data_IF_899567850694
#
_entry.id   IF_899567850694
#
_cell.length_a   1.000
_cell.length_b   1.000
_cell.length_c   1.000
_cell.angle_alpha   90.00
_cell.angle_beta   90.00
_cell.angle_gamma   90.00
#
_symmetry.space_group_name_H-M   'P 1'
#
loop_
_entity.id
_entity.type
_entity.pdbx_description
1 polymer ?
#
# COMPACT_ATOMS: atom_id res chain seq x y z
N UNK A 1 -15.81 -15.21 3.83
CA UNK A 1 -14.85 -15.30 2.83
C UNK A 1 -14.63 -13.53 3.31
N UNK A 2 -13.47 -13.42 4.11
CA UNK A 2 -13.13 -11.79 4.07
C UNK A 2 -12.40 -11.41 3.27
N UNK A 3 -13.06 -10.12 2.33
CA UNK A 3 -12.28 -9.76 1.23
C UNK A 3 -10.62 -9.25 1.66
N UNK A 4 -9.45 -10.12 1.51
CA UNK A 4 -8.23 -9.42 1.64
C UNK A 4 -7.52 -8.76 0.60
N UNK A 5 -7.15 -7.89 0.87
CA UNK A 5 -6.83 -6.61 -0.28
C UNK A 5 -5.21 -7.10 -0.29
N UNK A 6 -4.89 -6.83 -1.67
CA UNK A 6 -3.25 -7.45 -1.95
C UNK A 6 -2.61 -5.65 -1.40
N UNK A 7 -1.10 -6.16 -1.17
CA UNK A 7 -0.44 -5.19 -0.93
C UNK A 7 0.63 -4.72 -2.16
N UNK A 8 0.17 -2.85 -2.11
CA UNK A 8 0.93 -2.07 -3.04
C UNK A 8 1.84 -1.66 -2.72
N UNK A 9 3.05 -0.84 -3.59
CA UNK A 9 3.62 0.26 -3.06
C UNK A 9 3.04 0.98 -2.09
N UNK A 10 3.45 2.05 -0.88
CA UNK A 10 3.02 2.93 -0.55
C UNK A 10 1.98 1.74 0.55
N UNK A 11 2.07 0.92 0.66
CA UNK A 11 1.63 0.43 1.81
C UNK A 11 1.64 0.77 3.35
N UNK A 12 1.25 1.16 4.38
CA UNK A 12 1.63 1.69 5.37
C UNK A 12 1.52 0.73 6.49
N UNK A 13 2.81 0.10 7.32
CA UNK A 13 3.29 -0.51 7.68
C UNK A 13 3.75 0.29 9.41
N UNK A 14 3.25 -0.92 10.49
CA UNK A 14 3.58 -0.74 11.91
C UNK A 14 3.94 -1.67 12.56
N UNK A 15 5.16 -1.31 13.26
CA UNK A 15 5.48 -2.03 14.40
C UNK A 15 5.13 -1.59 15.55
N UNK A 16 4.82 -3.14 16.12
CA UNK A 16 4.22 -3.27 17.25
C UNK A 16 5.27 -2.78 18.59
N UNK A 17 6.25 -2.66 18.54
CA UNK A 17 7.58 -2.37 19.63
C UNK A 17 7.93 -0.75 18.45
N UNK A 18 7.51 -0.13 17.82
CA UNK A 18 7.95 1.08 17.12
C UNK A 18 7.33 1.91 17.37
N UNK A 19 7.43 3.53 17.66
CA UNK A 19 5.99 4.69 17.67
C UNK A 19 5.57 4.93 16.39
N UNK A 20 5.91 4.62 15.83
CA UNK A 20 5.91 5.19 14.36
C UNK A 20 5.52 4.39 13.16
N UNK A 21 4.42 4.60 12.29
CA UNK A 21 4.01 3.78 11.32
C UNK A 21 4.99 4.13 9.95
N UNK A 22 5.85 3.46 8.89
CA UNK A 22 6.37 4.16 7.79
C UNK A 22 5.86 3.37 6.72
N UNK A 23 6.08 3.95 5.18
CA UNK A 23 5.55 3.39 3.93
C UNK A 23 6.29 2.25 3.76
N UNK A 24 5.89 1.10 2.81
CA UNK A 24 6.48 0.15 1.86
C UNK A 24 6.67 0.70 0.39
N UNK A 25 8.31 0.57 0.35
CA UNK A 25 8.37 0.90 -0.60
C UNK A 25 9.06 -0.80 -1.26
N UNK A 26 7.96 -1.04 -2.93
CA UNK A 26 8.34 -2.03 -3.51
C UNK A 26 9.38 -2.08 -4.06
N UNK A 27 10.63 -2.51 -3.90
CA UNK A 27 11.94 -2.81 -5.01
C UNK A 27 12.03 -4.05 -5.75
N UNK A 28 11.32 -5.22 -4.71
CA UNK A 28 11.52 -6.73 -5.20
C UNK A 28 11.15 -6.69 -6.97
N UNK A 29 10.20 -5.90 -7.24
CA UNK A 29 9.96 -6.11 -8.96
C UNK A 29 9.17 -4.70 -9.09
N UNK A 30 9.05 -4.82 -10.56
CA UNK A 30 8.35 -3.59 -11.35
C UNK A 30 7.48 -4.60 -12.64
N UNK A 31 6.95 -5.58 -12.58
CA UNK A 31 6.38 -6.13 -13.50
C UNK A 31 4.61 -6.15 -12.95
N UNK A 32 4.22 -6.31 -11.84
CA UNK A 32 3.04 -6.22 -11.32
C UNK A 32 2.58 -5.39 -10.84
N UNK A 33 1.17 -4.76 -11.26
CA UNK A 33 0.64 -3.54 -10.67
C UNK A 33 -1.15 -3.52 -10.35
N UNK A 34 -1.50 -2.78 -9.18
CA UNK A 34 -2.74 -2.98 -8.61
C UNK A 34 -3.22 -1.81 -8.76
N UNK A 35 -4.56 -1.58 -9.45
CA UNK A 35 -5.20 -0.34 -9.98
C UNK A 35 -4.65 0.83 -10.26
N UNK A 36 -3.89 0.14 -11.24
CA UNK A 36 -3.17 1.24 -12.42
C UNK A 36 -3.43 0.88 -13.55
N UNK A 37 -3.84 1.80 -14.22
CA UNK A 37 -4.29 1.49 -15.63
C UNK A 37 -3.14 1.56 -16.82
N UNK A 38 -1.63 2.35 -16.37
CA UNK A 38 -0.59 2.56 -17.11
C UNK A 38 0.24 1.85 -16.55
N UNK A 39 0.15 0.67 -15.42
CA UNK A 39 1.05 -0.06 -15.22
C UNK A 39 2.38 0.26 -14.35
N UNK A 40 2.76 1.39 -13.81
CA UNK A 40 3.90 1.75 -13.41
C UNK A 40 4.03 2.73 -11.98
N UNK A 41 3.11 2.69 -11.28
CA UNK A 41 2.96 3.30 -10.10
C UNK A 41 2.70 2.09 -8.72
N UNK A 42 1.43 1.09 -8.88
CA UNK A 42 1.53 1.05 -7.69
C UNK A 42 2.13 -0.79 -8.03
N UNK A 43 3.23 -1.31 -7.92
CA UNK A 43 3.84 -2.57 -8.12
C UNK A 43 3.28 -3.00 -6.47
N UNK A 44 2.93 -4.37 -6.72
CA UNK A 44 2.71 -5.40 -5.58
C UNK A 44 3.65 -5.66 -4.96
N UNK A 45 3.50 -5.80 -3.54
CA UNK A 45 4.58 -6.04 -2.41
C UNK A 45 4.36 -7.68 -2.30
N UNK A 46 5.83 -8.01 -2.25
CA UNK A 46 6.22 -9.63 -2.17
C UNK A 46 7.04 -10.23 -1.31
N UNK A 47 7.28 -11.01 -0.92
CA UNK A 47 8.32 -11.91 -0.08
C UNK A 47 9.68 -11.64 0.19
N UNK A 48 9.82 -11.28 -0.59
CA UNK A 48 11.56 -10.92 -1.28
C UNK A 48 11.75 -9.06 -0.89
N UNK A 49 10.90 -8.55 -0.55
CA UNK A 49 11.23 -7.10 0.25
C UNK A 49 11.52 -7.32 1.67
N UNK A 50 12.63 -7.64 1.47
CA UNK A 50 13.73 -7.93 2.53
C UNK A 50 14.48 -7.08 3.06
N UNK A 51 14.81 -6.78 4.05
CA UNK A 51 16.35 -5.80 4.07
C UNK A 51 15.35 -4.61 4.66
N UNK A 52 15.83 -3.15 3.90
CA UNK A 52 14.91 -2.08 4.56
C UNK A 52 14.21 -1.75 3.09
N UNK A 53 12.90 -2.50 3.18
CA UNK A 53 11.90 -1.92 2.22
C UNK A 53 11.03 -0.97 2.37
N UNK A 54 11.49 0.04 3.07
CA UNK A 54 10.75 1.17 4.03
C UNK A 54 11.37 2.51 3.26
N UNK A 55 10.21 3.71 3.30
CA UNK A 55 10.52 4.89 2.70
C UNK A 55 11.75 5.72 3.90
N UNK A 56 11.01 5.85 5.03
CA UNK A 56 11.59 6.60 6.04
C UNK A 56 12.86 5.89 6.48
N UNK A 57 12.68 4.55 6.53
CA UNK A 57 13.79 3.42 7.17
C UNK A 57 13.68 3.62 8.22
N UNK A 58 12.79 3.83 9.02
CA UNK A 58 12.72 3.68 10.48
C UNK A 58 11.23 4.30 11.34
N UNK A 59 11.08 3.03 12.27
CA UNK A 59 9.94 2.95 12.90
C UNK A 59 9.65 3.91 14.53
N UNK A 60 10.69 5.34 14.31
CA UNK A 60 10.87 5.78 15.63
C UNK A 60 11.47 5.24 16.69
N UNK A 61 10.84 4.55 17.45
CA UNK A 61 11.74 4.36 18.91
C UNK A 61 11.47 3.12 18.84
N UNK A 62 12.38 1.99 19.06
CA UNK A 62 12.12 0.40 19.37
C UNK A 62 12.18 0.01 21.22
N UNK A 63 10.92 -0.35 21.46
CA UNK A 63 10.88 -0.63 22.81
C UNK A 63 12.24 -1.93 23.26
N UNK A 64 12.07 -2.88 21.81
CA UNK A 64 12.74 -4.30 21.75
C UNK A 64 14.74 -3.73 22.15
N UNK A 65 15.30 -2.35 21.56
CA UNK A 65 15.96 -1.72 21.51
C UNK A 65 16.30 -0.67 23.09
N UNK A 66 15.50 -0.83 24.24
CA UNK A 66 15.68 0.15 25.30
C UNK A 66 15.40 1.44 24.14
N UNK A 67 14.55 1.68 23.63
CA UNK A 67 14.08 2.72 23.04
C UNK A 67 15.01 3.43 22.31
N UNK A 68 16.21 3.23 21.73
CA UNK A 68 16.74 3.46 20.54
C UNK A 68 16.48 3.72 19.45
N UNK A 69 16.70 4.26 18.54
CA UNK A 69 16.08 4.50 17.21
C UNK A 69 16.19 2.88 16.35
N UNK A 70 14.67 3.21 16.04
CA UNK A 70 14.66 1.68 15.29
C UNK A 70 14.99 1.72 13.88
N UNK A 71 15.67 0.87 13.37
CA UNK A 71 16.50 0.64 11.66
C UNK A 71 16.00 -1.00 11.71
N UNK A 72 15.17 -0.95 10.63
CA UNK A 72 14.26 -2.16 10.29
C UNK A 72 15.18 -2.57 9.49
N UNK A 73 14.83 -3.72 9.71
CA UNK A 73 15.57 -5.52 9.08
C UNK A 73 15.04 -6.27 8.95
N UNK A 74 14.01 -6.50 7.76
CA UNK A 74 13.13 -7.57 7.37
C UNK A 74 13.91 -8.86 6.94
N UNK A 75 13.51 -9.73 7.87
CA UNK A 75 14.29 -11.05 7.79
C UNK A 75 13.23 -12.09 7.16
N UNK A 76 12.01 -11.79 6.93
CA UNK A 76 11.36 -12.80 6.51
C UNK A 76 9.46 -12.24 6.46
N UNK A 77 8.81 -12.26 5.86
CA UNK A 77 7.23 -12.32 5.69
C UNK A 77 6.27 -13.48 6.01
N UNK A 78 5.61 -13.47 7.34
CA UNK A 78 4.44 -14.70 7.07
C UNK A 78 3.17 -14.20 7.41
N UNK A 79 2.39 -15.01 6.55
CA UNK A 79 0.51 -15.11 6.09
C UNK A 79 0.59 -14.69 4.87
N UNK A 80 1.66 -15.07 3.97
CA UNK A 80 1.36 -14.69 2.64
C UNK A 80 0.45 -15.44 1.76
N UNK A 81 0.08 -15.10 1.17
CA UNK A 81 -0.46 -15.41 -0.52
C UNK A 81 0.44 -17.08 -1.13
N UNK A 82 -0.05 -17.96 -0.69
CA UNK A 82 1.02 -18.98 -1.53
C UNK A 82 0.79 -19.64 -3.11
N UNK A 83 -0.98 -19.47 -3.09
CA UNK A 83 -1.25 -20.11 -4.46
C UNK A 83 -0.83 -19.60 -5.83
N UNK A 84 -0.04 -18.24 -5.50
CA UNK A 84 0.76 -17.72 -6.47
C UNK A 84 2.00 -16.90 -6.55
N UNK A 85 2.64 -17.56 -7.19
CA UNK A 85 4.03 -17.09 -7.19
C UNK A 85 4.70 -16.09 -8.69
N UNK A 86 5.53 -15.48 -7.73
CA UNK A 86 5.58 -14.65 -9.21
C UNK A 86 7.32 -14.78 -9.61
N UNK A 87 7.50 -14.21 -11.02
CA UNK A 87 8.63 -14.45 -11.59
C UNK A 87 10.25 -14.50 -10.68
N UNK A 88 10.17 -13.40 -9.79
CA UNK A 88 10.98 -13.61 -8.77
C UNK A 88 10.65 -14.59 -7.68
N UNK A 89 10.39 -15.60 -8.04
CA UNK A 89 10.25 -16.46 -7.21
C UNK A 89 10.11 -15.68 -5.28
N UNK A 90 8.90 -14.78 -5.41
CA UNK A 90 8.62 -13.81 -4.35
C UNK A 90 6.29 -14.69 -4.17
N UNK A 91 6.34 -14.59 -3.23
CA UNK A 91 4.81 -14.50 -2.93
C UNK A 91 3.92 -13.23 -2.44
N UNK A 92 2.81 -13.61 -3.15
CA UNK A 92 1.61 -12.03 -2.54
C UNK A 92 1.92 -11.70 -1.03
N UNK A 93 2.60 -10.45 -1.08
CA UNK A 93 1.83 -9.85 0.28
C UNK A 93 0.05 -9.14 0.59
N UNK A 94 -0.28 -10.22 1.63
CA UNK A 94 -1.65 -9.70 1.96
C UNK A 94 -2.04 -8.59 3.01
N UNK A 95 -3.09 -7.79 2.92
CA UNK A 95 -3.04 -7.31 4.38
C UNK A 95 -3.27 -7.80 5.96
N UNK A 96 -3.03 -8.79 5.56
CA UNK A 96 -2.54 -9.99 6.98
C UNK A 96 -1.34 -10.11 6.86
N UNK A 97 -0.33 -10.12 5.93
CA UNK A 97 0.58 -10.57 6.01
C UNK A 97 1.34 -10.05 6.96
N UNK A 98 2.62 -10.47 7.87
CA UNK A 98 3.67 -9.66 9.00
C UNK A 98 4.63 -9.89 8.72
N UNK A 99 5.62 -9.41 8.66
CA UNK A 99 6.58 -8.83 8.70
C UNK A 99 8.07 -9.39 10.07
N UNK A 100 8.75 -9.96 9.53
CA UNK A 100 10.03 -10.53 10.62
C UNK A 100 11.03 -9.57 10.87
N UNK A 101 11.66 -8.71 11.86
CA UNK A 101 12.54 -7.94 11.93
C UNK A 101 13.40 -8.71 12.46
N UNK A 102 14.55 -8.57 11.81
CA UNK A 102 16.09 -9.25 13.07
C UNK A 102 16.16 -9.33 14.32
N UNK A 103 15.64 -7.97 14.78
CA UNK A 103 15.62 -7.69 16.34
C UNK A 103 14.79 -8.15 16.65
N UNK A 104 13.63 -8.17 16.64
CA UNK A 104 12.63 -9.20 17.23
C UNK A 104 12.25 -10.69 17.20
N UNK A 105 13.07 -11.17 15.92
CA UNK A 105 13.26 -12.52 16.10
C UNK A 105 11.65 -13.17 15.30
N UNK A 106 10.85 -12.45 15.37
CA UNK A 106 9.04 -12.74 15.47
C UNK A 106 8.46 -11.57 14.52
N UNK A 107 7.37 -12.26 14.19
CA UNK A 107 6.11 -10.97 13.31
C UNK A 107 5.89 -10.02 14.63
N UNK A 108 6.73 -8.59 13.90
CA UNK A 108 6.32 -7.77 15.00
C UNK A 108 5.45 -6.41 14.24
N UNK A 109 6.19 -6.39 12.79
CA UNK A 109 5.24 -5.96 11.71
C UNK A 109 3.95 -6.00 11.13
N UNK A 110 2.77 -5.19 11.28
CA UNK A 110 1.96 -5.57 10.68
C UNK A 110 1.37 -4.21 9.54
N UNK A 111 0.67 -4.65 8.87
CA UNK A 111 -0.10 -3.76 7.75
C UNK A 111 -1.33 -2.88 8.11
N UNK A 112 -1.31 -1.73 8.25
CA UNK A 112 -2.24 -1.15 8.78
C UNK A 112 -3.36 -0.85 7.61
N UNK A 113 -2.37 -0.47 6.20
CA UNK A 113 -2.68 -0.03 5.12
C UNK A 113 -2.47 -0.53 4.16
N UNK A 114 -3.23 -1.23 2.87
CA UNK A 114 -2.81 -2.30 1.62
C UNK A 114 -1.57 -1.62 1.11
N UNK A 115 -2.17 0.13 0.82
CA UNK A 115 -1.34 1.02 0.19
C UNK A 115 -2.35 1.36 -1.21
N UNK A 116 -3.68 0.25 -1.90
CA UNK A 116 -4.28 0.80 -2.68
C UNK A 116 -5.48 1.44 -2.35
N UNK A 117 -5.34 2.94 -3.15
CA UNK A 117 -6.17 4.26 -3.29
C UNK A 117 -7.23 3.57 -4.93
N UNK A 118 -8.46 3.45 -4.55
CA UNK A 118 -9.42 4.15 -5.72
C UNK A 118 -9.34 5.05 -6.50
N UNK A 119 -8.59 4.91 -7.80
CA UNK A 119 -8.96 6.27 -8.52
C UNK A 119 -10.32 6.28 -8.70
N UNK A 120 -10.40 7.30 -8.75
CA UNK A 120 -12.14 8.12 -9.59
C UNK A 120 -11.48 8.63 -10.67
N UNK A 121 -11.75 7.60 -11.46
CA UNK A 121 -11.77 7.34 -12.89
C UNK A 121 -13.03 8.37 -13.90
N UNK A 122 -13.50 8.88 -14.35
CA UNK A 122 -14.31 9.79 -15.34
C UNK A 122 -15.41 8.97 -15.20
N UNK A 123 -15.09 7.88 -15.94
CA UNK A 123 -16.57 6.51 -15.55
C UNK A 123 -17.27 6.12 -14.61
N UNK A 124 -16.21 6.37 -13.40
CA UNK A 124 -17.19 6.65 -11.99
C UNK A 124 -17.89 7.43 -11.32
N UNK A 125 -16.98 8.44 -12.08
CA UNK A 125 -17.97 10.30 -12.09
C UNK A 125 -19.05 9.89 -12.63
N UNK A 126 -19.56 9.23 -14.19
CA UNK A 126 -20.29 9.27 -15.07
C UNK A 126 -21.66 8.17 -14.10
N UNK A 127 -20.93 7.37 -13.37
CA UNK A 127 -22.03 6.49 -12.68
C UNK A 127 -22.38 6.83 -11.20
N UNK A 128 -21.89 8.26 -10.87
CA UNK A 128 -22.26 8.75 -9.64
C UNK A 128 -23.84 8.95 -9.76
N UNK A 129 -24.86 8.96 -8.59
CA UNK A 129 -26.02 9.03 -8.57
C UNK A 129 -25.68 10.82 -8.22
N UNK A 130 -26.30 11.57 -9.40
CA UNK A 130 -26.38 12.94 -8.68
C UNK A 130 -27.45 13.56 -8.12
N UNK A 131 -28.25 12.69 -7.24
CA UNK A 131 -29.08 13.41 -6.27
C UNK A 131 -28.41 13.26 -5.14
N UNK A 132 -27.68 12.33 -4.79
CA UNK A 132 -26.85 11.61 -3.60
C UNK A 132 -25.90 13.03 -3.39
N UNK A 133 -25.35 13.00 -4.85
CA UNK A 133 -23.37 14.45 -4.87
C UNK A 133 -24.74 15.44 -4.60
N UNK A 134 -25.41 15.88 -5.17
CA UNK A 134 -26.20 17.21 -4.85
C UNK A 134 -26.43 17.68 -3.49
N UNK A 135 -26.86 16.96 -2.91
CA UNK A 135 -26.88 16.74 -1.77
C UNK A 135 -25.73 17.21 -0.82
N UNK A 136 -24.76 16.62 -0.97
CA UNK A 136 -22.92 16.56 -0.29
C UNK A 136 -22.75 17.50 -0.30
N UNK A 137 -22.58 17.78 -1.88
CA UNK A 137 -21.81 19.21 -2.38
C UNK A 137 -22.45 19.74 -3.44
N UNK A 138 -23.58 21.02 -3.31
CA UNK A 138 -24.05 21.41 -4.09
C UNK A 138 -24.14 22.47 -4.82
N UNK A 139 -22.61 22.56 -4.86
CA UNK A 139 -21.27 23.94 -5.31
C UNK A 139 -20.59 22.60 -6.25
N UNK A 140 -20.70 21.45 -6.52
CA UNK A 140 -20.17 21.09 -7.64
C UNK A 140 -20.79 19.40 -8.08
N UNK A 141 -21.49 19.35 -9.04
CA UNK A 141 -21.72 17.93 -9.50
C UNK A 141 -20.54 17.09 -10.24
N UNK A 142 -20.87 15.74 -9.99
CA UNK A 142 -20.27 14.65 -10.62
C UNK A 142 -19.54 14.60 -11.89
N UNK A 143 -20.37 15.04 -12.67
CA UNK A 143 -20.50 15.11 -14.10
C UNK A 143 -19.28 16.40 -14.49
N UNK A 144 -19.52 17.77 -13.37
CA UNK A 144 -18.30 18.77 -13.83
C UNK A 144 -17.06 18.82 -13.09
N UNK A 145 -17.04 17.75 -12.11
CA UNK A 145 -15.52 17.00 -11.89
C UNK A 145 -15.00 16.10 -13.10
N UNK A 146 -15.78 15.14 -13.15
CA UNK A 146 -15.16 14.73 -14.44
C UNK A 146 -14.59 15.29 -15.86
N UNK A 147 -15.25 16.54 -16.04
CA UNK A 147 -14.88 17.62 -17.03
C UNK A 147 -14.00 18.10 -16.36
N UNK A 148 -13.72 18.57 -15.48
CA UNK A 148 -12.36 18.99 -14.82
C UNK A 148 -10.71 17.91 -15.08
N UNK A 149 -11.14 16.89 -14.35
CA UNK A 149 -9.82 16.37 -14.92
C UNK A 149 -9.43 15.79 -16.32
N UNK A 150 -10.17 15.63 -17.06
CA UNK A 150 -9.82 15.96 -18.12
C UNK A 150 -9.60 16.94 -19.51
N UNK A 151 -9.95 18.14 -18.72
CA UNK A 151 -8.71 19.28 -19.02
C UNK A 151 -7.65 19.46 -18.47
N UNK A 152 -7.42 19.04 -17.19
CA UNK A 152 -5.49 18.87 -16.52
C UNK A 152 -4.96 17.89 -17.42
N UNK A 153 -5.38 16.97 -17.86
CA UNK A 153 -4.70 16.15 -19.00
C UNK A 153 -4.12 16.40 -20.29
N UNK A 154 -4.88 17.37 -20.72
CA UNK A 154 -5.02 18.14 -22.13
C UNK A 154 -3.92 19.46 -22.48
N UNK A 155 -3.52 19.66 -21.01
CA UNK A 155 -2.26 21.08 -20.85
C UNK A 155 -1.01 20.76 -20.12
N UNK A 156 -0.80 19.51 -20.55
CA UNK A 156 1.04 19.12 -20.30
C UNK A 156 1.39 18.63 -21.83
#
# INVERSE_FOLDING_TARGET
MSEKHLVCQGAVCQCKFGTTPDKLKVKSQQGYYVNDKDGAQKPIANTKDIGQPFEANTFGSCKKMNNNSCKPNITAWKDFYDQVTLPNNGKILLENSKAVCAVAGSPCIDITFHGQTAAITAAHAQKANNDVQSQLNPLMNAKDAGAQLLAFNLAV
#
